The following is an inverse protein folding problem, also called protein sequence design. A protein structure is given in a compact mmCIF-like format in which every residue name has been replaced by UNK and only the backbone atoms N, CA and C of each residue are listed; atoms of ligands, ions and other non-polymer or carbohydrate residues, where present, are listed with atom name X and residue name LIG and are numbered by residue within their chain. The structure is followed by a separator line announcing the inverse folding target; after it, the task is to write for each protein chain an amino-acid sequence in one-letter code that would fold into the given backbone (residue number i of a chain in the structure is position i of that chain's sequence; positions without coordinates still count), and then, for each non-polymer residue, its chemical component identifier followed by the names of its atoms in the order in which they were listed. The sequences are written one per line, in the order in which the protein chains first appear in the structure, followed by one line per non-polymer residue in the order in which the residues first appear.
data_IF_136229745588
#
_entry.id   IF_136229745588
#
_cell.length_a   1.000
_cell.length_b   1.000
_cell.length_c   1.000
_cell.angle_alpha   90.00
_cell.angle_beta   90.00
_cell.angle_gamma   90.00
#
_symmetry.space_group_name_H-M   'P 1'
#
loop_
_entity.id
_entity.type
_entity.pdbx_description
1 polymer ?
#
# COMPACT_ATOMS: atom_id res chain seq x y z
N UNK A 1 -28.22 25.93 8.22
CA UNK A 1 -29.34 24.91 8.92
C UNK A 1 -28.77 24.07 10.09
N UNK A 2 -28.90 24.36 11.27
CA UNK A 2 -28.75 23.98 12.54
C UNK A 2 -28.73 22.67 12.48
N UNK A 3 -27.73 21.32 12.65
CA UNK A 3 -27.89 20.26 12.66
C UNK A 3 -28.17 20.05 14.18
N UNK A 4 -29.09 19.12 14.40
CA UNK A 4 -29.94 18.86 15.45
C UNK A 4 -28.51 17.59 15.61
N UNK A 5 -28.54 17.20 17.35
CA UNK A 5 -27.64 17.07 17.70
C UNK A 5 -27.46 15.06 17.18
N UNK A 6 -28.57 14.50 16.98
CA UNK A 6 -28.83 13.09 16.73
C UNK A 6 -28.22 12.98 14.84
N UNK A 7 -28.55 14.04 14.36
CA UNK A 7 -28.03 13.87 12.62
C UNK A 7 -26.69 13.69 12.85
N UNK A 8 -25.77 14.73 14.01
CA UNK A 8 -24.66 14.68 14.02
C UNK A 8 -23.95 13.62 14.60
N UNK A 9 -24.79 12.69 15.50
CA UNK A 9 -24.53 11.76 16.43
C UNK A 9 -24.14 10.35 15.36
N UNK A 10 -25.33 10.52 14.61
CA UNK A 10 -25.30 9.47 13.35
C UNK A 10 -24.14 9.32 12.56
N UNK A 11 -24.15 11.06 12.23
CA UNK A 11 -22.63 10.94 11.40
C UNK A 11 -21.32 10.55 12.00
N UNK A 12 -20.77 10.90 13.01
CA UNK A 12 -19.87 10.60 14.02
C UNK A 12 -19.79 8.87 14.64
N UNK A 13 -20.88 7.97 14.13
CA UNK A 13 -21.07 6.55 14.34
C UNK A 13 -20.34 5.93 12.71
N UNK A 14 -21.33 6.66 11.74
CA UNK A 14 -20.64 6.10 10.97
C UNK A 14 -19.16 6.51 10.03
N UNK A 15 -18.96 7.57 10.94
CA UNK A 15 -17.03 8.21 10.36
C UNK A 15 -16.24 6.77 11.12
N UNK A 16 -16.83 6.78 12.28
CA UNK A 16 -15.90 5.78 13.04
C UNK A 16 -15.60 4.26 12.79
N UNK A 17 -17.24 3.94 12.59
CA UNK A 17 -17.54 2.57 12.07
C UNK A 17 -16.29 2.20 10.54
N UNK A 18 -16.49 3.19 9.59
CA UNK A 18 -16.19 3.47 8.73
C UNK A 18 -14.65 3.30 8.56
N UNK A 19 -13.95 4.29 9.87
CA UNK A 19 -12.80 4.62 9.41
C UNK A 19 -12.09 3.56 9.92
N UNK A 20 -12.73 2.13 10.93
CA UNK A 20 -12.45 0.88 11.82
C UNK A 20 -11.88 -0.03 10.60
N UNK A 21 -12.97 0.15 9.54
CA UNK A 21 -13.20 -1.30 7.74
C UNK A 21 -11.90 -0.44 6.70
N UNK A 22 -11.65 0.80 6.95
CA UNK A 22 -10.54 1.47 6.37
C UNK A 22 -9.39 0.81 6.48
N UNK A 23 -8.92 1.43 8.02
CA UNK A 23 -7.94 0.71 8.77
C UNK A 23 -7.15 -1.06 8.43
N UNK A 24 -8.64 -1.94 8.46
CA UNK A 24 -8.39 -3.14 8.70
C UNK A 24 -8.40 -3.09 7.00
N UNK A 25 -8.96 -2.69 5.85
CA UNK A 25 -8.68 -3.20 4.41
C UNK A 25 -7.11 -2.42 3.86
N UNK A 26 -6.42 -1.06 5.09
CA UNK A 26 -5.01 -1.20 4.55
C UNK A 26 -3.89 -1.86 5.59
N UNK A 27 -4.79 -2.93 6.52
CA UNK A 27 -4.14 -4.10 7.06
C UNK A 27 -3.95 -4.75 5.86
N UNK A 28 -4.85 -5.44 5.34
CA UNK A 28 -5.32 -6.66 4.43
C UNK A 28 -3.92 -6.13 3.33
N UNK A 29 -3.87 -5.13 2.80
CA UNK A 29 -3.29 -5.01 1.37
C UNK A 29 -1.68 -4.82 2.27
N UNK A 30 -1.30 -4.38 3.09
CA UNK A 30 -0.23 -4.37 4.22
C UNK A 30 0.50 -6.12 4.06
N UNK A 31 -0.60 -6.96 4.31
CA UNK A 31 0.03 -8.22 4.49
C UNK A 31 0.17 -8.91 2.97
N UNK A 32 -1.03 -8.37 1.71
CA UNK A 32 -0.81 -8.69 0.40
C UNK A 32 0.60 -8.43 -0.08
N UNK A 33 0.99 -7.17 0.22
CA UNK A 33 2.04 -6.71 -0.70
C UNK A 33 3.43 -7.83 -0.03
N UNK A 34 3.63 -8.06 1.48
CA UNK A 34 4.44 -9.21 1.86
C UNK A 34 4.10 -10.41 1.06
N UNK A 35 3.12 -11.10 0.95
CA UNK A 35 2.82 -11.75 0.41
C UNK A 35 3.50 -12.06 -0.91
N UNK A 36 2.93 -10.99 -1.60
CA UNK A 36 4.00 -10.89 -2.70
C UNK A 36 5.33 -10.71 -3.04
N UNK A 37 6.21 -9.54 -2.24
CA UNK A 37 7.28 -9.75 -1.97
C UNK A 37 8.07 -11.56 -1.58
N UNK A 38 7.45 -12.10 -0.83
CA UNK A 38 7.47 -13.48 -1.10
C UNK A 38 7.97 -14.13 -2.07
N UNK A 39 6.09 -14.12 -2.59
CA UNK A 39 6.41 -14.73 -4.17
C UNK A 39 7.25 -14.63 -4.84
N UNK A 40 7.98 -13.11 -5.33
CA UNK A 40 8.99 -12.71 -6.32
C UNK A 40 10.00 -13.12 -6.14
N UNK A 41 10.74 -13.63 -4.86
CA UNK A 41 12.07 -14.33 -4.24
C UNK A 41 11.80 -15.41 -4.60
N UNK A 42 10.79 -15.92 -4.90
CA UNK A 42 10.77 -18.02 -5.26
C UNK A 42 11.19 -17.37 -6.80
N UNK A 43 10.52 -16.64 -7.50
CA UNK A 43 10.83 -16.92 -8.83
C UNK A 43 11.98 -16.00 -9.74
N UNK A 44 12.11 -16.29 -11.41
CA UNK A 44 13.05 -15.55 -11.64
C UNK A 44 12.35 -14.45 -12.39
N UNK A 45 13.76 -13.28 -12.30
CA UNK A 45 13.04 -12.05 -12.76
C UNK A 45 11.97 -12.18 -13.79
N UNK A 46 12.30 -12.96 -15.46
CA UNK A 46 11.55 -13.05 -16.13
C UNK A 46 10.00 -13.56 -16.01
N UNK A 47 9.28 -14.11 -14.47
CA UNK A 47 8.67 -14.75 -14.41
C UNK A 47 7.54 -14.08 -13.52
N UNK A 48 8.43 -12.73 -13.12
CA UNK A 48 7.94 -11.70 -12.04
C UNK A 48 6.74 -10.46 -12.60
N UNK A 49 6.95 -10.25 -13.63
CA UNK A 49 6.45 -9.17 -14.60
C UNK A 49 5.01 -8.97 -14.08
N UNK A 50 4.02 -9.72 -14.36
CA UNK A 50 2.59 -10.24 -13.68
C UNK A 50 2.75 -10.12 -11.97
N UNK A 51 3.52 -10.24 -11.37
CA UNK A 51 3.67 -9.86 -10.07
C UNK A 51 3.85 -8.94 -9.88
N UNK A 52 5.13 -7.95 -10.22
CA UNK A 52 4.86 -6.51 -10.24
C UNK A 52 3.64 -5.62 -10.67
N UNK A 53 3.10 -5.81 -11.89
CA UNK A 53 1.72 -5.20 -12.09
C UNK A 53 0.81 -5.28 -10.81
N UNK A 54 0.53 -6.59 -10.74
CA UNK A 54 0.15 -6.28 -9.16
C UNK A 54 0.28 -5.27 -7.86
N UNK A 55 1.95 -5.20 -7.96
CA UNK A 55 2.65 -4.21 -6.64
C UNK A 55 2.32 -3.24 -7.40
N UNK A 56 2.28 -2.68 -8.39
CA UNK A 56 1.85 -1.19 -8.87
C UNK A 56 0.59 -0.88 -9.02
N UNK A 57 -0.49 -1.56 -9.09
CA UNK A 57 -1.67 -1.72 -8.98
C UNK A 57 -1.90 -1.25 -7.51
N UNK A 58 -1.78 -2.11 -6.63
CA UNK A 58 -1.84 -1.46 -5.45
C UNK A 58 -0.79 -0.18 -4.64
N UNK A 59 -0.49 0.18 -5.72
CA UNK A 59 0.63 1.33 -5.17
C UNK A 59 -0.13 2.51 -5.60
N UNK A 60 -1.02 2.32 -6.66
CA UNK A 60 -1.64 3.39 -7.96
C UNK A 60 -3.18 3.51 -6.47
N UNK A 61 -3.57 2.04 -6.03
CA UNK A 61 -4.56 2.69 -5.30
C UNK A 61 -4.74 3.21 -3.74
N UNK A 62 -3.43 2.66 -3.49
CA UNK A 62 -2.77 3.57 -1.73
C UNK A 62 -2.39 4.84 -2.22
N UNK A 63 -1.95 5.23 -3.07
CA UNK A 63 -1.89 6.94 -3.41
C UNK A 63 -2.79 6.70 -3.90
N UNK A 64 -4.12 6.80 -4.76
CA UNK A 64 -5.65 7.11 -5.16
C UNK A 64 -5.99 7.62 -3.29
N UNK A 65 -5.91 6.70 -2.73
CA UNK A 65 -6.61 6.64 -1.29
C UNK A 65 -5.35 8.16 -0.28
N UNK A 66 -4.36 7.81 -0.49
CA UNK A 66 -3.77 9.31 0.41
C UNK A 66 -3.80 10.29 -0.45
N UNK A 67 -3.93 10.76 -1.68
CA UNK A 67 -4.16 11.64 -2.21
C UNK A 67 -5.17 12.40 -2.32
N UNK A 68 -6.17 11.73 -3.12
CA UNK A 68 -7.27 12.04 -3.44
C UNK A 68 -8.35 12.36 -2.14
N UNK A 69 -8.34 10.95 -1.82
CA UNK A 69 -9.80 10.88 -0.41
C UNK A 69 -8.95 10.83 1.08
N UNK A 70 -7.85 11.88 1.06
CA UNK A 70 -6.68 12.24 2.47
C UNK A 70 -6.74 11.28 3.30
N UNK A 71 -6.80 9.73 3.21
CA UNK A 71 -6.78 8.65 4.05
C UNK A 71 -5.36 9.01 4.50
N UNK A 72 -4.87 8.61 5.67
CA UNK A 72 -3.95 8.52 6.35
C UNK A 72 -3.60 7.01 6.03
N UNK A 73 -2.31 7.11 5.82
CA UNK A 73 -1.80 5.90 5.86
C UNK A 73 -0.68 5.73 6.72
N UNK A 74 -0.39 4.25 7.37
CA UNK A 74 0.86 3.98 7.84
C UNK A 74 2.23 4.43 7.49
N UNK A 75 3.08 4.33 8.11
CA UNK A 75 4.17 4.42 7.76
C UNK A 75 5.05 3.75 6.48
N UNK A 76 4.60 2.25 6.71
CA UNK A 76 4.94 1.25 6.18
C UNK A 76 4.41 1.55 4.05
N UNK A 77 2.93 1.56 4.30
CA UNK A 77 2.34 2.26 3.43
C UNK A 77 2.47 2.90 2.20
N UNK A 78 2.91 4.44 3.38
CA UNK A 78 3.70 5.36 3.15
C UNK A 78 4.61 5.47 2.57
N UNK A 79 5.72 4.40 3.07
CA UNK A 79 7.06 4.33 2.41
C UNK A 79 6.80 3.66 1.30
N UNK A 80 6.03 2.19 1.08
CA UNK A 80 5.64 1.40 -0.25
C UNK A 80 5.33 2.52 -1.29
N UNK A 81 4.20 3.46 -1.11
CA UNK A 81 3.84 4.55 -2.09
C UNK A 81 4.58 4.81 -2.42
N UNK A 82 5.54 5.57 -1.87
CA UNK A 82 6.48 6.65 -1.97
C UNK A 82 7.87 5.49 -3.36
N UNK A 83 8.32 4.79 -2.51
CA UNK A 83 9.14 3.71 -3.76
C UNK A 83 8.36 3.12 -4.76
N UNK A 84 7.42 2.73 -4.76
CA UNK A 84 6.51 1.89 -5.87
C UNK A 84 6.35 2.93 -7.11
N UNK A 85 5.95 4.40 -6.46
CA UNK A 85 5.27 5.62 -8.12
C UNK A 85 5.89 5.76 -9.02
N UNK A 86 7.16 4.80 -8.90
CA UNK A 86 7.85 4.67 -10.54
C UNK A 86 8.01 3.33 -11.13
N UNK A 87 7.46 2.12 -10.42
CA UNK A 87 7.22 0.74 -10.65
C UNK A 87 7.19 0.25 -11.91
N UNK A 88 6.64 1.01 -12.99
CA UNK A 88 5.96 0.85 -14.47
C UNK A 88 7.55 1.00 -15.06
N UNK A 89 8.43 1.61 -14.39
CA UNK A 89 9.97 1.18 -15.34
C UNK A 89 10.40 -0.40 -15.36
N UNK A 90 10.70 -0.92 -15.98
CA UNK A 90 11.90 -2.24 -16.39
C UNK A 90 12.73 -2.61 -15.29
N UNK A 91 13.39 -1.06 -15.50
CA UNK A 91 14.88 -0.58 -14.11
C UNK A 91 14.49 -0.55 -12.87
N UNK A 92 13.34 0.01 -12.82
CA UNK A 92 13.34 -0.13 -10.99
C UNK A 92 12.47 -1.61 -10.41
N UNK A 93 11.44 -1.93 -11.37
CA UNK A 93 11.47 -3.44 -11.15
C UNK A 93 12.50 -4.65 -11.09
N UNK A 94 13.87 -4.16 -11.62
CA UNK A 94 14.59 -4.53 -11.47
C UNK A 94 15.77 -4.20 -10.37
N UNK A 95 15.93 -3.11 -10.08
CA UNK A 95 16.03 -2.98 -9.03
C UNK A 95 15.54 -3.36 -7.44
N UNK A 96 14.40 -3.47 -7.51
CA UNK A 96 13.29 -4.01 -6.42
C UNK A 96 13.54 -5.61 -6.31
N UNK A 97 13.76 -6.29 -7.40
CA UNK A 97 13.78 -8.03 -7.66
C UNK A 97 15.20 -7.99 -7.17
N UNK A 98 16.34 -7.44 -7.02
CA UNK A 98 17.30 -7.32 -6.69
C UNK A 98 17.73 -7.09 -5.17
N UNK A 99 17.09 -6.34 -4.71
CA UNK A 99 16.83 -5.72 -3.41
C UNK A 99 15.90 -6.82 -2.46
N UNK A 100 15.18 -7.16 -2.73
CA UNK A 100 14.13 -8.41 -2.20
C UNK A 100 15.03 -9.82 -2.57
N UNK A 101 16.03 -10.10 -3.06
CA UNK A 101 17.08 -10.73 -3.13
C UNK A 101 17.80 -10.86 -1.99
N UNK A 102 18.49 -9.59 -1.75
CA UNK A 102 18.50 -9.23 -0.84
C UNK A 102 18.54 -8.98 0.51
N UNK A 103 18.00 -9.75 0.58
CA UNK A 103 16.69 -10.21 2.21
C UNK A 103 15.99 -8.90 2.55
N UNK A 104 15.77 -7.68 1.86
CA UNK A 104 14.68 -6.74 1.96
C UNK A 104 13.86 -7.23 1.70
N UNK A 105 12.77 -7.16 2.70
CA UNK A 105 10.77 -7.24 2.94
C UNK A 105 10.40 -6.48 3.23
N UNK A 106 10.48 -4.93 3.03
CA UNK A 106 9.72 -4.19 2.71
C UNK A 106 11.07 -3.21 2.23
N UNK A 107 10.43 -2.26 1.00
CA UNK A 107 10.75 -0.79 0.50
C UNK A 107 10.96 -0.01 2.06
N UNK A 108 12.00 -0.33 2.82
CA UNK A 108 12.35 0.41 4.15
C UNK A 108 13.45 0.90 3.72
N UNK A 109 14.44 2.00 4.17
CA UNK A 109 15.79 2.36 3.58
C UNK A 109 16.57 1.64 5.17
N UNK A 110 17.22 1.17 4.60
CA UNK A 110 18.61 0.56 5.93
C UNK A 110 18.52 1.59 6.20
N UNK A 111 18.12 2.60 7.17
CA UNK A 111 18.97 3.41 7.77
C UNK A 111 17.15 4.66 8.86
N UNK A 112 17.03 3.89 10.27
CA UNK A 112 16.17 4.55 11.29
C UNK A 112 16.63 4.44 12.42
#
# INVERSE_FOLDING_TARGET
MMYKWTDFEQKLIIHRDTSIDISRILLMYENQIKEIIVKIKKLKFEETGSIFDELCEIQDYLATAKYKYDIQLNKELDLFVYHFDRAGDEYIRQYWYEQFHNNITWPLPEDS
#
